data_IF_829425254655
#
_entry.id   IF_829425254655
#
_cell.length_a   1.000
_cell.length_b   1.000
_cell.length_c   1.000
_cell.angle_alpha   90.00
_cell.angle_beta   90.00
_cell.angle_gamma   90.00
#
_symmetry.space_group_name_H-M   'P 1'
#
loop_
_entity.id
_entity.type
_entity.pdbx_description
1 polymer ?
#
# COMPACT_ATOMS: atom_id res chain seq x y z
N UNK A 1 -21.28 -24.13 13.56
CA UNK A 1 -20.47 -24.14 12.96
C UNK A 1 -20.33 -24.58 12.11
N UNK A 2 -19.43 -24.40 10.70
CA UNK A 2 -19.44 -24.85 9.57
C UNK A 2 -18.26 -25.15 9.88
N UNK A 3 -17.74 -26.33 8.32
CA UNK A 3 -16.34 -26.86 8.74
C UNK A 3 -16.41 -27.29 7.44
N UNK A 4 -14.71 -27.80 6.76
CA UNK A 4 -14.23 -27.73 5.72
C UNK A 4 -15.28 -26.75 4.61
N UNK A 5 -14.86 -25.53 4.60
CA UNK A 5 -15.35 -24.32 3.90
C UNK A 5 -14.16 -24.42 2.45
N UNK A 6 -14.90 -23.61 1.37
CA UNK A 6 -13.64 -23.48 0.73
C UNK A 6 -13.14 -22.24 0.76
N UNK A 7 -11.59 -21.90 0.42
CA UNK A 7 -10.69 -20.32 0.78
C UNK A 7 -12.04 -19.30 0.25
N UNK A 8 -12.87 -19.33 -0.42
CA UNK A 8 -13.61 -17.99 -1.34
C UNK A 8 -15.15 -18.04 -0.17
N UNK A 9 -15.56 -18.64 0.16
CA UNK A 9 -16.61 -18.81 1.50
C UNK A 9 -15.85 -18.65 3.05
N UNK A 10 -14.44 -18.80 3.05
CA UNK A 10 -13.96 -18.64 4.60
C UNK A 10 -13.47 -16.77 4.07
N UNK A 11 -13.34 -16.50 2.89
CA UNK A 11 -13.04 -15.06 2.83
C UNK A 11 -14.07 -13.91 2.87
N UNK A 12 -15.13 -14.68 2.57
CA UNK A 12 -16.82 -14.18 2.22
C UNK A 12 -17.07 -14.28 4.11
N UNK A 13 -16.83 -14.64 4.63
CA UNK A 13 -17.23 -15.24 6.00
C UNK A 13 -16.46 -13.83 6.97
N UNK A 14 -15.08 -14.42 6.81
CA UNK A 14 -14.20 -13.48 7.58
C UNK A 14 -14.48 -11.77 7.16
N UNK A 15 -14.71 -11.69 5.60
CA UNK A 15 -15.24 -10.18 5.54
C UNK A 15 -16.12 -9.36 6.13
N UNK A 16 -17.29 -10.15 6.23
CA UNK A 16 -18.39 -10.11 7.11
C UNK A 16 -18.02 -9.46 8.48
N UNK A 17 -17.41 -10.30 8.88
CA UNK A 17 -16.82 -9.79 10.44
C UNK A 17 -16.36 -8.41 10.43
N UNK A 18 -15.49 -8.46 9.74
CA UNK A 18 -14.97 -6.61 9.46
C UNK A 18 -15.91 -5.80 9.56
N UNK A 19 -16.92 -5.59 9.89
CA UNK A 19 -17.57 -4.70 10.14
C UNK A 19 -17.55 -3.70 11.16
N UNK A 20 -17.79 -2.31 10.96
CA UNK A 20 -17.38 -1.37 11.90
C UNK A 20 -16.87 -1.00 10.92
N UNK A 21 -16.61 0.76 11.72
CA UNK A 21 -15.65 2.35 11.46
C UNK A 21 -14.82 2.48 12.66
N UNK A 22 -13.69 2.82 12.02
CA UNK A 22 -12.75 2.78 12.54
C UNK A 22 -12.60 4.30 13.02
N UNK A 23 -12.63 4.52 14.07
CA UNK A 23 -12.34 6.22 14.18
C UNK A 23 -11.73 6.82 13.75
N UNK A 24 -11.80 8.37 13.39
CA UNK A 24 -11.26 9.34 12.58
C UNK A 24 -10.16 10.41 13.62
N UNK A 25 -8.87 10.36 13.44
CA UNK A 25 -8.09 11.13 14.15
C UNK A 25 -7.31 12.26 12.75
N UNK A 26 -6.74 13.08 13.42
CA UNK A 26 -6.10 13.86 12.53
C UNK A 26 -4.59 14.27 13.31
N UNK A 27 -4.02 14.37 11.89
CA UNK A 27 -2.72 13.70 12.23
C UNK A 27 -1.99 14.91 10.99
N UNK A 28 -0.55 15.39 11.54
CA UNK A 28 0.45 15.98 10.83
C UNK A 28 0.30 15.35 9.65
N UNK A 29 0.72 16.60 8.12
CA UNK A 29 0.93 15.49 7.28
C UNK A 29 2.41 14.84 7.45
N UNK A 30 3.36 15.02 7.80
CA UNK A 30 4.45 14.45 8.20
C UNK A 30 4.62 13.09 8.79
N UNK A 31 3.67 12.51 9.65
CA UNK A 31 2.94 11.47 10.54
C UNK A 31 2.08 10.95 9.60
N UNK A 32 1.81 11.34 8.37
CA UNK A 32 0.36 10.38 7.56
C UNK A 32 0.62 9.20 6.50
N UNK A 33 2.05 9.55 6.39
CA UNK A 33 2.82 8.28 5.77
C UNK A 33 2.18 6.99 5.84
N UNK A 34 1.63 5.82 4.82
CA UNK A 34 1.02 4.48 5.19
C UNK A 34 -0.54 4.40 6.20
N UNK A 35 -0.66 5.52 6.32
CA UNK A 35 -2.46 5.85 6.39
C UNK A 35 -3.09 6.36 5.79
N UNK A 36 -4.35 5.64 6.41
CA UNK A 36 -5.62 5.59 5.20
C UNK A 36 -6.69 6.82 5.30
N UNK A 37 -6.92 7.81 4.46
CA UNK A 37 -7.42 8.20 4.05
C UNK A 37 -9.00 8.42 4.66
N UNK A 38 -9.68 8.83 5.31
CA UNK A 38 -10.90 9.16 6.38
C UNK A 38 -11.74 10.28 5.73
N UNK A 39 -11.45 11.11 4.61
CA UNK A 39 -12.34 12.03 3.53
C UNK A 39 -11.68 11.98 2.32
N UNK A 40 -12.83 12.54 1.71
CA UNK A 40 -12.46 13.20 0.16
C UNK A 40 -11.34 14.27 0.20
N UNK A 41 -9.63 14.39 -0.57
CA UNK A 41 -9.39 15.52 -0.32
C UNK A 41 -9.48 16.38 -1.79
N UNK A 42 -10.04 17.77 -1.67
CA UNK A 42 -10.28 18.32 -2.73
C UNK A 42 -9.31 19.67 -2.94
N UNK A 43 -8.55 20.00 -3.75
CA UNK A 43 -7.41 20.77 -3.92
C UNK A 43 -7.48 22.23 -3.43
N UNK A 44 -7.16 22.90 -2.62
CA UNK A 44 -7.02 24.02 -1.57
C UNK A 44 -6.56 25.39 -2.94
N UNK A 45 -5.46 25.16 -3.62
CA UNK A 45 -5.00 25.79 -4.60
C UNK A 45 -5.27 25.41 -6.14
N UNK A 46 -4.98 26.16 -7.24
CA UNK A 46 -4.56 25.71 -8.53
C UNK A 46 -3.34 25.47 -8.08
N UNK A 47 -2.62 24.81 -8.94
CA UNK A 47 -1.29 24.75 -9.23
C UNK A 47 -1.17 24.62 -11.22
N UNK A 48 -0.34 25.25 -11.53
CA UNK A 48 0.02 26.42 -11.39
C UNK A 48 -0.83 27.56 -10.56
N UNK A 49 -0.41 28.22 -10.02
CA UNK A 49 -1.71 29.62 -9.38
C UNK A 49 -1.98 30.37 -10.33
N UNK A 50 -1.63 30.91 -11.41
CA UNK A 50 -1.48 31.67 -12.48
C UNK A 50 -1.01 30.93 -13.42
N UNK A 51 -0.84 31.38 -14.58
CA UNK A 51 -0.12 30.94 -16.11
C UNK A 51 1.33 31.08 -15.93
N UNK A 52 2.36 30.05 -15.79
CA UNK A 52 3.33 30.05 -15.37
C UNK A 52 4.54 29.77 -16.86
N UNK A 53 5.53 29.94 -16.95
CA UNK A 53 6.41 29.39 -18.12
C UNK A 53 6.88 27.83 -17.83
N UNK A 54 6.95 26.72 -18.46
CA UNK A 54 7.50 25.54 -18.39
C UNK A 54 9.19 25.11 -18.60
N UNK A 55 9.74 26.71 -19.08
CA UNK A 55 11.12 26.94 -19.89
C UNK A 55 11.68 28.24 -19.11
N UNK A 56 13.00 27.90 -19.13
CA UNK A 56 13.94 29.38 -18.85
C UNK A 56 13.69 30.07 -20.13
N UNK A 57 13.63 31.34 -20.32
CA UNK A 57 13.58 32.19 -22.02
C UNK A 57 13.04 33.70 -21.74
N UNK A 58 12.50 34.17 -22.81
CA UNK A 58 11.69 35.19 -22.65
C UNK A 58 10.49 35.27 -23.07
N UNK A 59 9.52 36.20 -22.24
CA UNK A 59 8.00 36.51 -21.94
C UNK A 59 7.78 37.65 -23.42
N UNK A 60 7.03 37.64 -24.02
CA UNK A 60 6.71 38.51 -24.83
C UNK A 60 5.08 38.38 -25.58
N UNK A 61 5.40 39.36 -26.52
CA UNK A 61 3.82 38.99 -27.56
C UNK A 61 4.19 38.30 -28.50
N UNK A 62 3.25 37.67 -29.05
CA UNK A 62 3.98 36.41 -30.41
C UNK A 62 3.77 37.21 -31.07
N UNK A 63 3.28 38.29 -31.59
CA UNK A 63 2.60 39.37 -32.65
C UNK A 63 4.06 40.08 -33.06
N UNK A 64 4.68 40.02 -32.00
CA UNK A 64 6.02 40.86 -32.04
C UNK A 64 7.37 40.28 -32.65
N UNK A 65 7.01 38.49 -32.61
CA UNK A 65 7.87 37.80 -33.14
C UNK A 65 7.74 37.08 -34.11
N UNK A 66 6.61 37.68 -35.10
CA UNK A 66 6.54 37.13 -36.13
C UNK A 66 7.77 37.28 -36.85
N UNK A 67 8.08 36.15 -37.61
CA UNK A 67 9.07 36.16 -38.77
C UNK A 67 10.39 35.86 -38.47
N UNK A 68 10.64 36.11 -36.82
CA UNK A 68 11.61 35.64 -36.34
C UNK A 68 12.88 34.60 -37.19
N UNK A 69 14.08 34.36 -37.36
CA UNK A 69 14.80 33.59 -37.53
C UNK A 69 16.59 33.78 -37.50
N UNK A 70 17.33 32.48 -37.60
CA UNK A 70 18.82 32.89 -37.44
C UNK A 70 18.91 34.03 -38.43
N UNK A 71 18.81 33.93 -39.91
CA UNK A 71 18.90 35.28 -40.70
C UNK A 71 18.40 36.29 -40.67
N UNK A 72 17.17 36.44 -39.87
CA UNK A 72 16.45 37.47 -39.61
C UNK A 72 15.93 37.55 -38.53
N UNK A 73 16.94 37.86 -37.34
CA UNK A 73 16.69 38.18 -36.27
C UNK A 73 15.67 39.31 -35.66
N UNK A 74 14.62 38.89 -34.52
CA UNK A 74 13.74 39.88 -34.13
C UNK A 74 14.55 40.61 -32.79
N UNK A 75 14.50 41.59 -32.66
CA UNK A 75 15.18 42.59 -31.57
C UNK A 75 14.16 43.07 -30.75
N UNK A 76 13.91 42.51 -29.53
CA UNK A 76 12.97 42.88 -28.56
C UNK A 76 14.13 43.75 -27.27
N UNK A 77 13.10 44.81 -26.54
CA UNK A 77 14.38 45.43 -25.40
C UNK A 77 13.66 44.45 -24.14
N UNK A 78 14.86 44.30 -23.34
CA UNK A 78 14.81 43.33 -22.01
C UNK A 78 14.23 44.55 -21.31
N UNK A 79 13.27 44.54 -20.58
CA UNK A 79 11.87 45.54 -19.22
C UNK A 79 12.83 45.03 -17.96
N UNK A 80 13.09 43.69 -17.60
CA UNK A 80 13.07 42.86 -16.68
C UNK A 80 13.51 42.05 -16.44
N UNK A 81 13.09 41.44 -15.54
CA UNK A 81 13.34 39.68 -15.29
C UNK A 81 11.83 39.37 -13.87
N UNK A 82 11.45 37.65 -14.31
CA UNK A 82 10.04 37.25 -13.52
C UNK A 82 10.89 36.15 -13.01
N UNK A 83 11.50 35.58 -12.32
CA UNK A 83 12.04 35.03 -11.23
C UNK A 83 10.79 34.22 -10.65
N UNK A 84 11.34 32.65 -10.25
CA UNK A 84 10.05 31.94 -9.90
C UNK A 84 10.07 32.39 -7.85
N UNK A 85 8.64 32.53 -7.66
CA UNK A 85 8.24 33.42 -5.83
C UNK A 85 8.71 34.88 -6.66
N UNK A 86 9.20 35.50 -7.64
CA UNK A 86 9.33 37.48 -7.75
C UNK A 86 8.61 37.53 -8.73
N UNK A 87 7.70 37.67 -9.06
CA UNK A 87 6.56 38.18 -10.29
C UNK A 87 6.91 39.05 -10.99
N UNK A 88 7.49 39.69 -12.14
CA UNK A 88 7.75 40.89 -12.58
C UNK A 88 6.73 41.83 -12.41
N UNK A 89 6.54 43.02 -11.89
CA UNK A 89 5.50 44.11 -11.69
C UNK A 89 4.91 44.54 -12.39
N UNK A 90 5.61 44.19 -14.19
CA UNK A 90 5.40 45.79 -14.80
C UNK A 90 4.12 45.15 -16.14
N UNK A 91 4.35 45.40 -17.21
CA UNK A 91 3.55 44.74 -18.08
C UNK A 91 4.49 45.23 -19.54
N UNK A 92 4.19 44.12 -20.28
CA UNK A 92 5.03 43.74 -21.54
C UNK A 92 4.18 44.62 -22.28
N UNK A 93 5.06 45.65 -22.76
CA UNK A 93 4.36 46.39 -24.26
C UNK A 93 5.25 45.97 -25.82
N UNK A 94 4.10 46.50 -27.01
CA UNK A 94 5.23 46.14 -27.89
C UNK A 94 6.84 46.41 -28.17
N UNK A 95 7.30 45.40 -28.40
CA UNK A 95 8.80 45.34 -29.07
C UNK A 95 9.50 44.99 -27.14
N UNK A 96 8.78 44.67 -26.72
CA UNK A 96 9.58 44.76 -25.03
C UNK A 96 9.49 42.75 -25.08
N UNK A 97 10.22 42.77 -23.78
CA UNK A 97 10.17 40.86 -23.41
C UNK A 97 11.11 41.57 -21.77
N UNK A 98 10.32 40.18 -20.81
CA UNK A 98 10.85 39.95 -19.68
C UNK A 98 11.47 38.68 -20.02
N UNK A 99 12.68 38.51 -18.99
CA UNK A 99 13.47 37.33 -19.16
C UNK A 99 12.50 36.59 -17.91
N UNK A 100 12.46 35.24 -18.26
CA UNK A 100 11.81 34.19 -17.03
C UNK A 100 11.85 33.21 -17.56
N UNK A 101 12.05 32.80 -15.71
CA UNK A 101 12.61 31.09 -15.66
C UNK A 101 11.19 30.12 -15.08
N UNK A 102 11.87 29.28 -15.26
CA UNK A 102 11.07 28.04 -15.16
C UNK A 102 10.50 28.20 -14.13
N UNK A 103 8.72 27.91 -13.51
CA UNK A 103 8.00 28.06 -13.18
C UNK A 103 7.54 29.57 -12.38
N UNK A 104 8.30 30.67 -12.91
CA UNK A 104 8.09 32.05 -12.60
C UNK A 104 6.56 32.49 -13.63
N UNK A 105 5.98 32.97 -13.18
CA UNK A 105 4.69 33.52 -13.51
C UNK A 105 4.71 34.19 -14.66
N UNK A 106 3.71 34.16 -15.79
CA UNK A 106 3.88 35.20 -17.24
C UNK A 106 3.39 36.52 -16.95
N UNK A 107 4.14 37.45 -17.36
CA UNK A 107 3.89 38.99 -17.22
C UNK A 107 3.02 39.02 -17.75
N UNK A 108 2.11 40.44 -17.39
CA UNK A 108 1.04 41.09 -17.96
C UNK A 108 1.40 41.61 -19.25
N UNK A 109 0.31 40.90 -19.84
CA UNK A 109 0.43 42.04 -21.64
C UNK A 109 1.22 40.53 -22.63
N UNK A 110 2.59 39.91 -21.79
CA UNK A 110 2.87 38.16 -22.84
C UNK A 110 2.30 37.40 -23.04
N UNK A 111 2.32 37.42 -24.04
CA UNK A 111 1.06 35.73 -24.71
C UNK A 111 1.71 34.40 -25.34
N UNK A 112 3.25 34.46 -25.14
CA UNK A 112 4.11 33.42 -25.33
C UNK A 112 5.48 34.00 -24.97
N UNK A 113 5.86 32.47 -25.28
CA UNK A 113 7.70 32.29 -24.29
C UNK A 113 8.69 31.85 -25.61
N UNK A 114 9.76 32.62 -25.59
CA UNK A 114 10.45 32.15 -26.00
C UNK A 114 11.88 31.28 -25.67
N UNK A 115 12.07 30.31 -25.65
CA UNK A 115 13.28 29.59 -25.03
C UNK A 115 14.91 30.36 -25.25
N UNK A 116 15.35 30.56 -24.09
CA UNK A 116 16.54 31.19 -24.38
C UNK A 116 17.66 30.79 -25.18
N UNK A 117 17.53 29.02 -25.37
CA UNK A 117 18.55 28.30 -26.43
C UNK A 117 18.01 29.11 -27.88
N UNK A 118 17.14 29.07 -28.33
CA UNK A 118 16.51 30.17 -29.05
C UNK A 118 16.84 31.94 -29.58
N UNK A 119 17.65 31.99 -28.48
CA UNK A 119 18.01 34.01 -28.42
C UNK A 119 19.58 33.94 -28.39
N UNK A 120 19.58 35.48 -28.51
CA UNK A 120 20.89 35.54 -28.07
C UNK A 120 20.66 37.23 -27.44
N UNK A 121 21.14 37.48 -26.26
CA UNK A 121 21.50 38.87 -25.31
C UNK A 121 22.39 39.43 -25.81
N UNK A 122 21.95 40.53 -25.89
CA UNK A 122 22.82 41.86 -26.41
C UNK A 122 22.68 43.01 -25.82
N UNK A 123 23.41 43.25 -24.44
CA UNK A 123 23.21 44.56 -23.50
C UNK A 123 21.64 44.37 -22.97
N UNK A 124 21.03 45.65 -23.53
CA UNK A 124 19.56 46.12 -23.22
C UNK A 124 18.97 44.90 -23.95
N UNK A 125 19.45 44.55 -24.97
CA UNK A 125 17.94 43.79 -26.01
C UNK A 125 18.00 42.14 -26.31
N UNK A 126 17.45 41.32 -26.47
CA UNK A 126 17.29 40.32 -26.98
C UNK A 126 17.34 40.25 -27.80
N UNK A 127 17.81 38.80 -28.83
CA UNK A 127 17.88 38.86 -30.42
C UNK A 127 16.71 37.64 -30.19
N UNK A 128 15.87 37.54 -30.94
CA UNK A 128 15.06 36.18 -31.28
C UNK A 128 15.16 35.29 -32.69
N UNK A 129 16.36 34.28 -32.53
CA UNK A 129 16.41 33.76 -33.48
C UNK A 129 14.97 32.75 -34.12
N UNK A 130 14.00 32.48 -33.44
CA UNK A 130 12.98 31.55 -33.58
C UNK A 130 11.61 32.70 -33.15
N UNK A 131 10.67 32.02 -33.63
CA UNK A 131 9.02 32.90 -33.18
C UNK A 131 8.49 32.53 -31.56
N UNK A 132 8.39 33.24 -30.80
CA UNK A 132 7.40 32.83 -29.37
C UNK A 132 6.41 32.26 -29.64
N UNK A 133 6.52 31.26 -28.53
CA UNK A 133 5.51 30.41 -28.70
C UNK A 133 4.62 30.15 -27.43
N UNK A 134 3.01 30.47 -27.34
CA UNK A 134 2.07 29.70 -26.13
C UNK A 134 2.85 28.41 -25.89
N UNK A 135 2.71 27.33 -26.63
CA UNK A 135 3.21 26.09 -25.72
C UNK A 135 3.93 25.88 -24.70
N UNK A 136 5.14 26.75 -24.48
CA UNK A 136 5.38 27.13 -23.15
C UNK A 136 5.05 27.62 -21.83
N UNK A 137 4.02 28.05 -22.62
CA UNK A 137 2.90 28.85 -21.03
C UNK A 137 2.11 27.31 -20.81
N UNK A 138 2.17 27.20 -19.86
CA UNK A 138 1.65 26.32 -18.44
C UNK A 138 0.01 27.23 -18.36
N UNK A 139 -0.98 26.64 -18.39
CA UNK A 139 -2.28 27.76 -17.78
C UNK A 139 -2.28 27.32 -16.25
N UNK A 140 -3.22 28.07 -15.72
CA UNK A 140 -3.49 27.67 -14.70
C UNK A 140 -4.44 27.05 -14.02
N UNK A 141 -3.80 26.61 -12.95
CA UNK A 141 -4.57 24.56 -12.38
C UNK A 141 -4.37 23.74 -13.84
N UNK A 142 -3.09 23.99 -14.82
CA UNK A 142 -3.04 22.36 -15.59
C UNK A 142 -2.68 21.14 -14.66
N UNK A 143 -2.06 21.04 -13.54
CA UNK A 143 -1.92 20.17 -12.71
C UNK A 143 -2.62 20.16 -11.71
N UNK A 144 -3.29 20.86 -11.09
CA UNK A 144 -4.45 20.60 -9.81
C UNK A 144 -5.42 22.77 -10.01
N UNK A 145 -6.56 21.90 -9.63
CA UNK A 145 -7.60 22.99 -10.04
C UNK A 145 -8.17 22.76 -8.58
N UNK A 146 -7.98 23.96 -8.36
CA UNK A 146 -8.59 24.60 -6.94
C UNK A 146 -10.66 23.48 -6.49
N UNK A 147 -10.49 23.29 -5.75
CA UNK A 147 -11.79 22.48 -5.20
C UNK A 147 -12.15 21.17 -5.99
N UNK A 148 -11.19 20.95 -6.61
CA UNK A 148 -11.58 19.43 -7.54
C UNK A 148 -10.85 18.43 -6.73
N UNK A 149 -11.59 17.11 -6.50
CA UNK A 149 -11.07 16.07 -5.57
C UNK A 149 -9.66 15.27 -6.37
N UNK A 150 -8.98 15.11 -6.02
CA UNK A 150 -7.73 14.05 -6.09
C UNK A 150 -7.55 13.24 -5.35
N UNK A 151 -7.81 13.01 -3.86
CA UNK A 151 -7.78 12.03 -3.13
C UNK A 151 -8.96 11.62 -2.44
N UNK A 152 -8.77 10.48 -2.57
CA UNK A 152 -10.64 10.02 -1.99
C UNK A 152 -10.25 9.26 -0.44
N UNK A 153 -10.88 9.14 0.01
CA UNK A 153 -11.83 8.56 1.30
C UNK A 153 -11.07 7.13 1.01
N UNK A 154 -10.57 6.32 1.90
CA UNK A 154 -10.10 5.11 1.60
C UNK A 154 -8.56 4.48 0.84
N UNK A 155 -8.01 6.00 0.19
CA UNK A 155 -7.07 6.43 0.05
C UNK A 155 -5.68 5.64 0.91
N UNK A 156 -4.78 4.56 0.32
CA UNK A 156 -3.29 4.62 1.42
C UNK A 156 -2.54 5.89 0.68
N UNK A 157 -1.91 6.66 1.74
CA UNK A 157 -0.94 7.84 1.55
C UNK A 157 0.49 6.75 1.54
N UNK A 158 0.52 6.73 0.11
CA UNK A 158 1.70 6.57 -0.71
C UNK A 158 2.66 7.94 -0.41
N UNK A 159 4.13 7.67 -0.84
CA UNK A 159 4.96 9.15 -0.80
C UNK A 159 4.00 10.08 -1.70
N UNK A 160 4.04 9.86 -2.86
CA UNK A 160 3.40 10.23 -4.53
C UNK A 160 2.42 10.97 -3.42
N UNK A 161 1.02 10.44 -3.29
CA UNK A 161 -0.28 10.92 -2.67
C UNK A 161 0.20 11.94 -1.08
N UNK A 162 1.20 11.59 -0.69
CA UNK A 162 1.49 12.29 0.35
C UNK A 162 2.13 13.57 -0.17
N UNK A 163 2.91 13.81 -1.19
CA UNK A 163 3.53 15.05 -2.13
C UNK A 163 2.19 15.58 -2.43
N UNK A 164 1.28 14.98 -2.99
CA UNK A 164 0.28 15.50 -3.56
C UNK A 164 -0.42 16.24 -3.02
N UNK A 165 -0.84 15.75 -1.53
CA UNK A 165 -1.83 16.15 -0.03
C UNK A 165 -1.31 17.52 0.00
N UNK A 166 0.19 17.53 0.19
CA UNK A 166 1.14 18.43 0.66
C UNK A 166 0.56 20.06 -0.60
N UNK A 167 1.12 19.55 -1.58
CA UNK A 167 1.22 20.58 -2.78
C UNK A 167 -0.55 21.28 -3.39
N UNK A 168 -1.83 20.02 -2.53
CA UNK A 168 -3.10 20.88 -2.48
C UNK A 168 -3.31 21.60 -1.23
N UNK A 169 -2.23 22.06 -0.29
CA UNK A 169 -1.88 22.82 0.62
C UNK A 169 -3.16 22.27 1.93
N UNK A 170 -2.38 20.78 2.55
CA UNK A 170 -3.26 20.60 3.52
C UNK A 170 -1.61 19.99 4.45
N UNK A 171 -1.73 20.54 5.95
CA UNK A 171 -0.90 20.40 6.52
C UNK A 171 -1.08 19.60 7.92
N UNK A 172 -2.62 19.32 7.80
CA UNK A 172 -3.13 17.87 8.44
C UNK A 172 -4.22 16.82 7.67
N UNK A 173 -4.10 15.89 7.78
CA UNK A 173 -5.05 15.13 7.16
C UNK A 173 -5.98 14.39 8.30
N UNK A 174 -7.22 14.09 8.20
CA UNK A 174 -8.19 13.38 8.95
C UNK A 174 -8.15 11.67 7.93
N UNK A 175 -7.63 10.82 9.05
CA UNK A 175 -7.00 9.59 8.42
C UNK A 175 -8.11 8.55 9.68
N UNK A 176 -8.61 7.40 9.24
CA UNK A 176 -8.85 6.14 9.72
C UNK A 176 -7.54 6.01 11.20
N UNK A 177 -7.68 5.55 12.25
CA UNK A 177 -6.34 5.17 12.75
C UNK A 177 -6.58 3.98 12.80
N UNK A 178 -5.40 3.71 13.09
CA UNK A 178 -4.98 2.30 13.23
C UNK A 178 -5.65 1.31 13.49
N UNK A 179 -5.79 0.15 12.67
CA UNK A 179 -7.28 -1.18 13.58
C UNK A 179 -5.82 -1.83 14.66
N UNK A 180 -6.13 -2.11 16.09
CA UNK A 180 -5.25 -2.97 16.78
C UNK A 180 -5.52 -4.62 17.06
N UNK A 181 -4.66 -5.03 16.34
CA UNK A 181 -4.94 -6.39 16.52
C UNK A 181 -4.24 -7.14 17.33
N UNK A 182 -4.77 -8.17 18.23
CA UNK A 182 -4.26 -9.16 19.70
C UNK A 182 -3.25 -10.28 18.77
N UNK A 183 -2.54 -10.53 19.12
CA UNK A 183 -1.53 -11.40 18.63
C UNK A 183 -1.03 -12.36 20.13
N UNK A 184 -1.74 -13.45 20.42
CA UNK A 184 -1.83 -13.96 21.73
C UNK A 184 -1.32 -15.81 21.25
N UNK A 185 0.22 -16.04 21.68
CA UNK A 185 0.10 -17.01 21.13
C UNK A 185 0.24 -18.51 22.39
N UNK A 186 -0.08 -19.30 21.91
CA UNK A 186 -0.15 -20.79 22.73
C UNK A 186 0.44 -22.07 22.58
N UNK A 187 0.45 -22.93 23.51
CA UNK A 187 1.34 -24.76 23.37
C UNK A 187 2.49 -23.92 24.32
N UNK A 188 2.23 -25.27 25.44
CA UNK A 188 3.37 -25.12 26.66
C UNK A 188 5.00 -24.91 25.78
N UNK A 189 5.54 -25.57 24.97
CA UNK A 189 6.57 -25.70 23.81
C UNK A 189 6.86 -24.26 23.43
N UNK A 190 6.50 -23.57 23.33
CA UNK A 190 6.11 -21.95 22.79
C UNK A 190 7.43 -21.23 24.18
N UNK A 191 8.44 -20.77 23.28
CA UNK A 191 9.27 -20.26 24.07
C UNK A 191 10.11 -18.63 23.81
N UNK A 192 9.46 -17.58 24.17
CA UNK A 192 10.25 -16.13 23.75
C UNK A 192 11.58 -16.49 23.60
N UNK A 193 12.31 -15.88 22.28
CA UNK A 193 13.62 -15.42 21.66
C UNK A 193 14.55 -14.79 22.84
N UNK A 194 15.86 -15.47 23.07
CA UNK A 194 16.44 -14.90 24.30
C UNK A 194 16.50 -15.77 25.87
N UNK A 195 15.02 -16.60 25.77
CA UNK A 195 15.34 -17.56 26.69
C UNK A 195 16.01 -18.82 26.34
N UNK A 196 16.49 -19.43 27.62
CA UNK A 196 16.38 -21.00 27.17
C UNK A 196 15.63 -21.41 26.72
N UNK A 197 16.32 -22.15 25.81
CA UNK A 197 15.31 -23.64 24.97
C UNK A 197 15.13 -25.04 25.67
N UNK A 198 14.44 -25.58 25.69
CA UNK A 198 13.91 -26.26 26.66
C UNK A 198 14.19 -27.69 25.72
N UNK A 199 14.11 -29.04 26.16
CA UNK A 199 14.23 -30.14 25.04
C UNK A 199 12.79 -29.96 24.74
N UNK A 200 12.37 -30.49 23.15
CA UNK A 200 11.06 -29.92 22.77
C UNK A 200 10.70 -28.63 22.52
N UNK A 201 11.21 -27.86 22.74
CA UNK A 201 10.44 -26.35 23.00
C UNK A 201 11.08 -25.81 21.51
N UNK A 202 10.28 -24.98 21.14
CA UNK A 202 10.32 -23.62 19.78
C UNK A 202 10.24 -22.55 19.99
N UNK A 203 11.05 -21.74 19.62
CA UNK A 203 10.99 -19.88 19.63
C UNK A 203 10.01 -19.67 18.92
N UNK A 204 9.00 -18.82 19.65
CA UNK A 204 8.12 -17.75 19.34
C UNK A 204 7.60 -16.90 17.98
N UNK A 205 8.28 -17.74 17.10
CA UNK A 205 8.14 -17.24 15.38
C UNK A 205 7.00 -16.95 14.83
N UNK A 206 6.11 -17.13 15.05
CA UNK A 206 4.36 -16.81 15.14
C UNK A 206 4.61 -15.35 15.52
N UNK A 207 4.51 -14.96 16.27
CA UNK A 207 4.14 -13.52 17.06
C UNK A 207 4.55 -12.32 16.37
N UNK A 208 6.12 -12.91 15.98
CA UNK A 208 7.05 -11.77 15.32
C UNK A 208 6.69 -11.80 13.76
N UNK A 209 6.38 -12.60 13.31
CA UNK A 209 6.01 -13.03 11.85
C UNK A 209 4.44 -12.30 11.58
N UNK A 210 3.54 -12.28 12.16
CA UNK A 210 2.37 -12.12 12.20
C UNK A 210 2.65 -10.35 13.05
N UNK A 211 3.24 -10.00 13.46
CA UNK A 211 4.01 -8.62 14.21
C UNK A 211 4.12 -7.73 12.99
N UNK A 212 5.34 -8.34 11.90
CA UNK A 212 5.60 -7.94 10.81
C UNK A 212 3.96 -7.20 10.07
N UNK A 213 3.41 -8.83 9.75
CA UNK A 213 2.45 -9.03 8.75
C UNK A 213 1.35 -7.81 9.07
N UNK A 214 0.51 -7.72 9.88
CA UNK A 214 -0.20 -6.62 10.66
C UNK A 214 0.18 -5.17 10.71
N UNK A 215 1.45 -5.17 10.45
CA UNK A 215 2.06 -3.31 10.92
C UNK A 215 2.15 -3.28 9.09
N UNK A 216 2.53 -4.20 8.02
CA UNK A 216 2.82 -3.86 7.08
C UNK A 216 1.02 -3.93 5.98
N UNK A 217 0.39 -4.46 6.88
CA UNK A 217 -1.37 -4.25 6.65
C UNK A 217 -2.02 -3.44 7.29
N UNK A 218 -0.90 -2.23 7.58
CA UNK A 218 -1.88 -1.23 8.33
C UNK A 218 -2.20 -1.04 9.74
N UNK A 219 -2.24 -2.02 10.13
CA UNK A 219 -2.26 -2.24 11.85
C UNK A 219 -2.01 -2.09 12.54
N UNK A 220 -1.85 -2.09 13.55
CA UNK A 220 -0.89 -1.69 15.36
C UNK A 220 -0.94 -3.23 16.02
N UNK A 221 -0.19 -3.50 16.30
CA UNK A 221 0.32 -5.27 16.76
C UNK A 221 0.43 -4.72 18.18
N UNK A 222 -0.35 -5.56 18.70
CA UNK A 222 -0.49 -5.94 20.74
C UNK A 222 -0.11 -7.30 20.71
N UNK A 223 0.79 -7.19 20.84
CA UNK A 223 1.70 -8.49 21.58
C UNK A 223 0.80 -8.71 22.94
N UNK A 224 0.20 -10.25 22.87
CA UNK A 224 -0.48 -10.48 24.34
C UNK A 224 0.53 -11.48 24.98
N UNK A 225 1.49 -11.93 24.28
CA UNK A 225 2.56 -13.00 24.48
C UNK A 225 1.88 -14.54 24.86
N UNK A 226 2.73 -14.88 25.85
CA UNK A 226 2.50 -16.47 25.54
C UNK A 226 1.07 -16.75 26.72
N UNK A 227 0.05 -17.44 26.35
CA UNK A 227 -1.16 -17.99 27.53
C UNK A 227 -0.92 -19.54 27.96
N UNK A 228 -0.86 -20.04 29.01
CA UNK A 228 -1.16 -21.04 28.97
C UNK A 228 -2.31 -21.62 28.60
N UNK A 229 -2.70 -22.96 28.44
CA UNK A 229 -3.82 -23.26 27.74
C UNK A 229 -4.63 -23.79 28.99
N UNK A 230 -5.56 -22.21 29.61
CA UNK A 230 -6.36 -22.62 30.75
C UNK A 230 -7.29 -21.17 30.21
N UNK A 231 -8.13 -21.57 29.64
CA UNK A 231 -9.60 -20.68 29.51
C UNK A 231 -9.31 -19.20 30.35
N UNK A 232 -9.21 -19.28 31.93
CA UNK A 232 -9.46 -18.17 32.00
C UNK A 232 -8.16 -17.57 32.22
N UNK A 233 -7.56 -17.64 31.79
CA UNK A 233 -5.74 -16.93 31.94
C UNK A 233 -6.16 -16.79 30.07
N UNK A 234 -6.46 -16.75 29.50
CA UNK A 234 -6.83 -16.46 28.16
C UNK A 234 -8.20 -15.27 28.09
N UNK A 235 -8.95 -15.42 28.59
CA UNK A 235 -10.05 -14.12 29.02
C UNK A 235 -8.98 -13.01 29.72
N UNK A 236 -8.76 -13.34 30.73
CA UNK A 236 -7.75 -12.53 31.41
C UNK A 236 -6.65 -11.53 30.96
N UNK A 237 -6.19 -12.34 29.78
CA UNK A 237 -4.96 -11.72 29.30
C UNK A 237 -5.72 -10.92 28.00
N UNK A 238 -6.69 -11.43 27.24
CA UNK A 238 -7.78 -10.28 26.19
C UNK A 238 -8.18 -8.78 27.13
N UNK A 239 -8.62 -9.22 28.64
CA UNK A 239 -9.21 -7.95 29.25
C UNK A 239 -8.04 -7.08 29.40
N UNK A 240 -7.07 -7.46 29.71
CA UNK A 240 -5.56 -6.54 29.82
C UNK A 240 -5.44 -6.13 28.92
N UNK A 241 -5.49 -6.32 27.74
CA UNK A 241 -5.45 -5.76 26.24
C UNK A 241 -6.16 -4.47 26.04
N UNK A 242 -7.16 -4.38 26.49
CA UNK A 242 -8.01 -3.51 25.73
C UNK A 242 -8.57 -3.65 24.70
N UNK A 243 -9.32 -2.65 23.80
CA UNK A 243 -10.20 -2.94 23.31
C UNK A 243 -9.13 -3.21 21.92
N UNK A 244 -9.62 -4.55 21.35
CA UNK A 244 -9.11 -4.72 19.98
C UNK A 244 -9.94 -5.23 19.14
N UNK A 245 -9.56 -4.59 17.80
CA UNK A 245 -10.39 -4.68 16.53
C UNK A 245 -10.36 -6.56 15.87
N UNK A 246 -9.11 -6.58 16.14
CA UNK A 246 -9.04 -8.38 15.82
C UNK A 246 -7.96 -8.72 16.85
N UNK A 247 -8.39 -10.60 16.76
CA UNK A 247 -7.54 -11.45 17.81
C UNK A 247 -7.20 -12.19 16.76
N UNK A 248 -5.83 -12.00 16.84
CA UNK A 248 -5.05 -13.52 16.24
C UNK A 248 -4.11 -14.30 17.30
N UNK A 249 -4.78 -15.72 17.65
CA UNK A 249 -4.07 -16.68 17.69
C UNK A 249 -3.47 -17.51 17.49
N UNK A 250 -2.22 -17.83 17.55
CA UNK A 250 -1.05 -19.03 17.05
C UNK A 250 -1.32 -20.69 17.60
N UNK A 251 -1.38 -21.00 17.18
CA UNK A 251 -1.68 -23.00 18.06
C UNK A 251 -3.17 -22.73 18.27
N UNK A 252 -3.63 -23.78 18.90
CA UNK A 252 -4.63 -24.34 19.95
C UNK A 252 -5.63 -24.41 18.82
N UNK A 253 -5.87 -24.62 17.76
CA UNK A 253 -7.13 -24.92 17.21
C UNK A 253 -6.81 -25.16 16.11
N UNK A 254 -6.02 -26.79 16.11
CA UNK A 254 -6.17 -27.85 15.53
C UNK A 254 -7.05 -29.03 16.04
N UNK A 255 -6.31 -30.68 16.16
CA UNK A 255 -7.44 -31.56 16.56
C UNK A 255 -7.23 -32.41 17.69
N UNK A 256 -5.71 -31.91 18.56
CA UNK A 256 -5.54 -32.11 19.24
C UNK A 256 -6.50 -31.60 20.84
N UNK A 257 -6.56 -32.99 21.83
CA UNK A 257 -7.07 -32.46 22.85
C UNK A 257 -6.25 -31.24 23.64
N UNK A 258 -5.07 -31.19 23.44
CA UNK A 258 -4.77 -30.10 24.21
C UNK A 258 -4.96 -28.56 23.01
N UNK A 259 -6.08 -28.52 22.25
CA UNK A 259 -6.38 -27.32 21.43
C UNK A 259 -7.33 -26.77 22.32
N UNK A 260 -6.73 -25.78 23.73
CA UNK A 260 -7.80 -24.91 23.94
C UNK A 260 -8.03 -23.81 23.67
N UNK A 261 -7.91 -22.93 22.65
CA UNK A 261 -8.45 -22.40 22.07
C UNK A 261 -9.51 -22.47 21.39
N UNK A 262 -9.85 -23.48 21.01
CA UNK A 262 -11.19 -23.81 20.24
C UNK A 262 -12.19 -23.62 21.36
N UNK A 263 -11.36 -24.82 22.25
CA UNK A 263 -12.39 -24.94 23.70
C UNK A 263 -12.96 -23.77 24.13
N UNK A 264 -12.23 -22.97 24.68
CA UNK A 264 -13.05 -21.76 24.85
C UNK A 264 -13.71 -20.78 24.04
N UNK A 265 -13.42 -20.84 22.62
CA UNK A 265 -13.93 -20.39 21.98
C UNK A 265 -15.63 -21.18 21.46
N UNK A 266 -15.58 -22.58 21.83
CA UNK A 266 -16.86 -23.31 21.68
C UNK A 266 -17.49 -22.79 22.95
N UNK A 267 -17.09 -22.60 23.96
CA UNK A 267 -17.52 -22.10 25.64
C UNK A 267 -18.08 -21.08 25.63
N UNK A 268 -17.42 -20.43 25.62
CA UNK A 268 -17.52 -19.01 25.64
C UNK A 268 -17.63 -17.64 24.87
N UNK A 269 -17.55 -18.39 23.55
CA UNK A 269 -17.43 -17.54 22.24
C UNK A 269 -18.55 -18.06 21.13
N UNK A 270 -18.49 -17.35 19.74
CA UNK A 270 -19.35 -17.82 19.04
C UNK A 270 -18.66 -18.39 17.69
N UNK A 271 -18.45 -19.89 17.60
CA UNK A 271 -17.36 -19.68 16.58
C UNK A 271 -18.52 -19.84 14.97
N UNK A 272 -17.45 -19.22 14.21
CA UNK A 272 -18.30 -19.39 12.56
C UNK A 272 -18.02 -20.27 11.84
N UNK A 273 -17.04 -21.07 11.53
CA UNK A 273 -16.61 -21.98 11.27
C UNK A 273 -15.33 -22.12 11.77
N UNK A 274 -14.93 -23.75 11.14
CA UNK A 274 -13.49 -24.34 11.65
C UNK A 274 -13.45 -25.03 10.71
N UNK A 275 -11.72 -25.11 9.99
CA UNK A 275 -11.41 -25.92 8.93
C UNK A 275 -11.40 -25.36 7.93
N UNK A 276 -10.92 -24.97 6.51
CA UNK A 276 -10.79 -24.51 5.60
C UNK A 276 -10.15 -25.43 4.68
N UNK A 277 -10.70 -26.07 3.12
CA UNK A 277 -10.19 -26.86 1.95
C UNK A 277 -8.78 -25.95 1.87
N UNK A 278 -7.73 -26.16 2.04
CA UNK A 278 -6.35 -25.33 2.15
C UNK A 278 -5.14 -25.92 2.27
N UNK A 279 -3.87 -25.67 1.51
CA UNK A 279 -3.10 -26.48 1.67
C UNK A 279 -1.79 -25.18 1.57
N UNK A 280 -1.17 -24.73 2.77
CA UNK A 280 -1.17 -24.97 4.06
C UNK A 280 -2.31 -24.40 4.87
N UNK A 281 -2.73 -24.55 5.99
CA UNK A 281 -3.99 -23.67 6.53
C UNK A 281 -4.90 -24.68 7.28
N UNK A 282 -5.12 -25.85 6.75
CA UNK A 282 -6.40 -26.46 6.72
C UNK A 282 -7.12 -26.53 8.42
N UNK A 283 -6.48 -25.93 9.67
CA UNK A 283 -7.13 -25.85 10.74
C UNK A 283 -7.22 -24.40 11.29
N UNK A 284 -8.02 -23.80 9.91
CA UNK A 284 -8.27 -22.25 10.46
C UNK A 284 -9.95 -22.08 10.86
N UNK A 285 -9.84 -20.61 11.84
CA UNK A 285 -10.74 -21.14 12.97
C UNK A 285 -11.75 -19.50 12.45
N UNK A 286 -12.47 -19.19 12.63
CA UNK A 286 -13.32 -17.75 12.73
C UNK A 286 -14.01 -17.98 14.03
N UNK A 287 -14.54 -16.90 14.64
CA UNK A 287 -14.90 -16.93 16.15
C UNK A 287 -15.38 -15.39 16.67
N UNK A 288 -16.27 -15.58 17.31
CA UNK A 288 -16.20 -13.85 17.99
C UNK A 288 -16.01 -13.95 19.73
N UNK A 289 -15.10 -13.64 20.31
CA UNK A 289 -15.32 -13.37 21.66
C UNK A 289 -15.67 -11.95 22.64
N UNK A 290 -16.58 -12.16 23.11
CA UNK A 290 -17.26 -10.92 23.46
C UNK A 290 -17.47 -9.84 22.32
N UNK A 291 -17.87 -9.91 21.03
CA UNK A 291 -17.87 -9.43 20.24
C UNK A 291 -16.36 -8.66 19.14
N UNK A 292 -15.43 -9.38 19.77
CA UNK A 292 -14.37 -8.93 18.99
C UNK A 292 -14.32 -10.62 17.85
N UNK A 293 -13.92 -9.69 16.94
CA UNK A 293 -13.31 -10.82 15.76
C UNK A 293 -12.14 -11.72 16.61
N UNK A 294 -12.25 -13.28 15.83
CA UNK A 294 -10.78 -13.28 16.15
C UNK A 294 -10.92 -14.74 14.98
N UNK A 295 -9.21 -14.69 14.27
CA UNK A 295 -8.79 -15.73 13.53
C UNK A 295 -8.03 -16.52 14.63
N UNK A 296 -8.27 -17.97 14.34
CA UNK A 296 -7.58 -18.81 14.77
C UNK A 296 -7.01 -19.54 14.02
N UNK A 297 -5.62 -19.31 13.83
CA UNK A 297 -4.47 -19.47 12.65
C UNK A 297 -3.85 -20.86 13.07
N UNK A 298 -3.10 -21.53 12.28
CA UNK A 298 -2.53 -22.94 12.94
C UNK A 298 -0.91 -22.59 13.50
N UNK A 299 -0.74 -23.44 14.10
CA UNK A 299 0.91 -23.18 15.11
C UNK A 299 2.32 -23.13 13.93
N UNK A 300 1.87 -24.18 13.24
CA UNK A 300 3.17 -24.32 11.82
C UNK A 300 2.77 -23.09 11.66
N UNK A 301 4.33 -22.44 11.32
CA UNK A 301 4.87 -20.75 10.89
C UNK A 301 4.26 -20.75 9.35
N UNK A 302 4.56 -21.61 8.68
CA UNK A 302 3.99 -21.16 7.09
C UNK A 302 2.71 -20.96 6.48
N UNK A 303 2.11 -21.87 7.65
CA UNK A 303 0.40 -21.89 7.71
C UNK A 303 -0.19 -20.60 8.64
N UNK A 304 0.35 -20.07 9.53
CA UNK A 304 0.31 -19.11 10.33
C UNK A 304 0.46 -18.05 9.38
N UNK A 305 1.47 -17.99 8.67
CA UNK A 305 1.41 -16.66 7.47
C UNK A 305 0.54 -16.43 6.78
N UNK A 306 0.60 -17.61 5.83
CA UNK A 306 -0.46 -17.93 4.60
C UNK A 306 -1.67 -17.76 5.01
N UNK A 307 -2.49 -18.61 6.42
CA UNK A 307 -3.83 -18.09 6.65
C UNK A 307 -4.01 -16.11 6.81
N UNK A 308 -2.96 -15.69 8.02
CA UNK A 308 -3.20 -14.73 7.71
C UNK A 308 -3.18 -13.24 6.34
N UNK A 309 -2.54 -13.91 5.30
CA UNK A 309 -2.03 -13.15 4.17
C UNK A 309 -3.93 -12.92 3.70
N UNK A 310 -4.15 -14.41 3.26
CA UNK A 310 -5.36 -15.03 2.66
C UNK A 310 -6.52 -14.51 3.38
N UNK A 311 -6.45 -14.06 4.97
CA UNK A 311 -7.60 -13.71 5.33
C UNK A 311 -7.56 -12.40 6.36
N UNK A 312 -6.79 -12.49 7.21
CA UNK A 312 -6.64 -11.44 8.08
C UNK A 312 -5.68 -10.14 7.96
N UNK A 313 -4.99 -9.89 6.60
CA UNK A 313 -4.66 -8.81 5.24
C UNK A 313 -6.34 -7.98 4.81
N UNK A 314 -7.38 -9.02 4.49
CA UNK A 314 -8.02 -8.89 3.62
C UNK A 314 -9.14 -8.03 5.01
N UNK A 315 -8.92 -9.11 5.76
CA UNK A 315 -10.23 -8.00 6.65
C UNK A 315 -9.52 -6.76 7.58
N UNK A 316 -8.37 -6.49 7.72
CA UNK A 316 -8.04 -5.20 7.75
C UNK A 316 -7.95 -4.00 6.75
N UNK A 317 -8.33 -4.45 5.31
CA UNK A 317 -7.82 -3.44 4.30
C UNK A 317 -9.45 -3.35 4.41
N UNK A 318 -10.65 -4.54 4.51
CA UNK A 318 -12.08 -3.90 4.84
C UNK A 318 -12.52 -2.95 6.21
N UNK A 319 -11.47 -3.26 7.21
CA UNK A 319 -11.99 -2.49 8.36
C UNK A 319 -11.28 -1.23 8.28
N UNK A 320 -10.48 -0.68 7.55
CA UNK A 320 -9.66 0.59 6.88
C UNK A 320 -10.81 0.95 5.83
N UNK A 321 -11.19 0.45 5.36
CA UNK A 321 -11.87 1.23 3.96
C UNK A 321 -11.01 1.32 3.03
N UNK A 322 -9.87 0.66 3.03
CA UNK A 322 -8.91 0.59 1.80
C UNK A 322 -9.70 0.40 0.26
N UNK A 323 -8.89 1.10 -0.57
CA UNK A 323 -9.70 1.02 -2.52
C UNK A 323 -8.61 0.27 -2.82
N UNK A 324 -7.42 -0.21 -2.47
CA UNK A 324 -6.42 -1.24 -3.30
C UNK A 324 -6.62 -2.36 -2.57
N UNK A 325 -6.60 -3.24 -3.71
CA UNK A 325 -6.57 -4.76 -2.75
C UNK A 325 -6.08 -5.19 -2.32
N UNK A 326 -6.42 -6.39 -1.54
CA UNK A 326 -5.29 -6.70 -0.39
C UNK A 326 -3.95 -7.70 -0.72
N UNK A 327 -4.63 -8.57 -1.75
CA UNK A 327 -3.83 -8.98 -3.21
C UNK A 327 -3.60 -8.96 -4.33
N UNK A 328 -3.10 -9.07 -5.41
CA UNK A 328 -3.42 -8.98 -6.88
C UNK A 328 -3.09 -10.47 -6.98
N UNK A 329 -3.71 -11.43 -8.00
CA UNK A 329 -3.49 -12.38 -9.01
C UNK A 329 -2.59 -12.32 -10.05
N UNK A 330 -1.47 -12.66 -10.44
CA UNK A 330 -0.14 -12.50 -11.59
C UNK A 330 -0.46 -13.85 -12.32
N UNK A 331 0.05 -13.78 -13.68
CA UNK A 331 0.72 -15.50 -14.10
C UNK A 331 1.97 -15.03 -14.54
N UNK A 332 2.58 -15.82 -14.15
CA UNK A 332 3.82 -15.99 -14.22
C UNK A 332 4.14 -17.80 -14.78
N UNK A 333 5.43 -17.91 -15.71
CA UNK A 333 5.31 -19.50 -16.00
C UNK A 333 6.59 -19.95 -15.00
N UNK A 334 6.07 -21.31 -14.95
CA UNK A 334 6.73 -22.32 -13.97
C UNK A 334 8.03 -22.52 -13.97
N UNK A 335 9.72 -22.37 -13.21
CA UNK A 335 10.67 -22.79 -14.14
C UNK A 335 10.67 -24.28 -12.99
N UNK A 336 10.16 -24.57 -12.55
CA UNK A 336 10.29 -25.39 -11.55
C UNK A 336 8.91 -26.25 -11.41
N UNK A 337 9.07 -27.67 -11.17
CA UNK A 337 7.11 -28.49 -10.78
C UNK A 337 6.80 -27.61 -9.54
N UNK A 338 5.69 -27.28 -9.49
CA UNK A 338 4.77 -26.99 -8.07
C UNK A 338 3.69 -28.40 -8.33
N UNK A 339 3.88 -29.17 -7.07
CA UNK A 339 2.68 -30.14 -6.91
C UNK A 339 1.84 -29.45 -6.13
N UNK A 340 0.30 -30.18 -6.30
CA UNK A 340 -0.72 -29.11 -5.59
C UNK A 340 -1.28 -30.31 -4.26
N UNK A 341 -2.47 -30.13 -4.02
CA UNK A 341 -3.29 -31.08 -3.18
C UNK A 341 -4.47 -31.38 -3.94
N UNK A 342 -5.19 -33.37 -3.63
CA UNK A 342 -6.30 -33.31 -4.08
C UNK A 342 -7.50 -32.62 -3.88
N UNK A 343 -7.39 -32.96 -2.94
CA UNK A 343 -8.86 -31.84 -2.20
C UNK A 343 -9.03 -31.14 -1.81
N UNK A 344 -8.07 -30.11 -2.33
CA UNK A 344 -8.09 -28.55 -2.05
C UNK A 344 -7.05 -27.58 -2.57
N UNK A 345 -7.19 -26.44 -2.34
CA UNK A 345 -6.76 -25.56 -3.17
C UNK A 345 -5.05 -25.05 -2.55
N UNK A 346 -4.45 -25.39 -3.06
CA UNK A 346 -2.40 -25.34 -2.80
C UNK A 346 -2.22 -24.10 -3.08
N UNK A 347 -1.29 -23.54 -1.80
CA UNK A 347 -0.43 -22.58 -1.95
C UNK A 347 0.64 -22.33 -1.74
N UNK A 348 1.57 -22.42 -2.89
CA UNK A 348 2.91 -22.66 -2.66
C UNK A 348 4.04 -21.56 -2.58
N UNK A 349 4.76 -22.00 -1.90
CA UNK A 349 6.23 -20.52 -1.88
C UNK A 349 6.77 -20.78 -2.91
N UNK A 350 6.65 -19.76 -3.72
CA UNK A 350 8.08 -18.99 -5.06
C UNK A 350 8.61 -17.78 -4.84
N UNK A 351 9.72 -18.04 -5.41
CA UNK A 351 10.70 -17.11 -6.15
C UNK A 351 9.69 -16.04 -7.38
N UNK A 352 9.32 -15.13 -7.21
CA UNK A 352 8.70 -14.31 -8.27
C UNK A 352 10.18 -13.39 -9.10
N UNK A 353 10.06 -13.57 -10.19
CA UNK A 353 10.99 -12.63 -10.86
C UNK A 353 10.68 -12.08 -12.24
N UNK A 354 11.54 -11.31 -12.48
CA UNK A 354 11.29 -11.36 -14.32
C UNK A 354 12.25 -11.08 -15.21
N UNK A 355 12.66 -12.39 -15.98
CA UNK A 355 13.49 -12.49 -16.95
C UNK A 355 13.44 -12.59 -18.21
N UNK A 356 12.50 -11.57 -19.11
CA UNK A 356 12.19 -11.37 -20.04
C UNK A 356 10.59 -11.29 -20.15
N UNK A 357 10.15 -12.40 -19.26
CA UNK A 357 8.65 -12.66 -18.87
C UNK A 357 8.52 -13.11 -16.68
N UNK A 358 7.55 -13.08 -16.93
CA UNK A 358 7.22 -13.06 -15.47
C UNK A 358 7.37 -14.35 -15.09
N UNK A 359 8.35 -15.06 -14.27
CA UNK A 359 8.71 -16.82 -13.83
C UNK A 359 8.95 -16.62 -12.58
N UNK A 360 8.36 -17.98 -12.05
CA UNK A 360 8.47 -18.11 -10.47
C UNK A 360 9.19 -19.69 -10.45
N UNK A 361 9.76 -19.88 -9.66
CA UNK A 361 10.75 -20.74 -8.62
C UNK A 361 10.46 -21.33 -7.74
N UNK A 362 10.24 -22.32 -7.79
CA UNK A 362 10.03 -23.27 -6.14
C UNK A 362 10.87 -22.93 -5.03
N UNK A 363 10.52 -22.27 -3.36
CA UNK A 363 11.83 -22.61 -2.81
C UNK A 363 12.02 -24.15 -2.12
N UNK A 364 12.03 -24.91 -2.87
CA UNK A 364 12.32 -26.18 -2.00
C UNK A 364 11.38 -26.68 -1.20
N UNK A 365 11.51 -27.15 -0.34
CA UNK A 365 10.63 -28.28 0.10
C UNK A 365 9.51 -27.02 1.08
N UNK A 366 8.25 -27.46 0.62
CA UNK A 366 7.20 -27.30 0.45
C UNK A 366 6.68 -27.75 2.34
N UNK A 367 7.01 -28.19 3.33
CA UNK A 367 6.46 -28.53 4.36
C UNK A 367 5.66 -26.86 4.86
N UNK A 368 4.84 -27.41 5.88
CA UNK A 368 4.40 -26.14 6.39
C UNK A 368 5.38 -25.70 7.78
N UNK A 369 5.82 -27.04 8.34
CA UNK A 369 6.77 -25.97 9.26
C UNK A 369 8.18 -25.49 8.90
N UNK A 370 8.82 -25.12 7.73
CA UNK A 370 9.65 -24.83 7.09
C UNK A 370 9.20 -23.18 6.77
N UNK A 371 10.11 -22.87 8.05
CA UNK A 371 9.80 -21.47 8.08
C UNK A 371 10.71 -20.40 6.90
N UNK A 372 11.97 -21.14 6.67
CA UNK A 372 12.44 -20.61 5.41
C UNK A 372 12.50 -20.26 4.18
N UNK A 373 10.98 -21.16 3.91
CA UNK A 373 10.54 -21.02 2.99
C UNK A 373 9.78 -19.90 3.04
N UNK A 374 8.87 -19.36 3.40
CA UNK A 374 8.34 -18.03 3.62
C UNK A 374 9.80 -16.55 3.53
N UNK A 375 10.62 -16.90 4.06
CA UNK A 375 12.02 -15.86 4.36
C UNK A 375 12.57 -15.85 3.06
N UNK A 376 12.88 -16.69 2.02
CA UNK A 376 12.94 -16.82 0.33
C UNK A 376 12.26 -16.67 -0.48
N UNK A 377 10.95 -16.85 -0.19
CA UNK A 377 9.70 -16.67 -1.27
C UNK A 377 9.03 -15.05 -1.07
N UNK A 378 8.55 -14.87 -2.35
CA UNK A 378 8.16 -13.80 -2.09
C UNK A 378 6.84 -13.81 -2.92
N UNK A 379 6.35 -15.14 -3.03
CA UNK A 379 4.93 -14.90 -3.85
C UNK A 379 4.56 -16.48 -3.22
N UNK A 380 3.11 -16.87 -3.53
CA UNK A 380 2.67 -18.09 -3.68
C UNK A 380 2.00 -18.35 -4.75
N UNK A 381 2.22 -19.27 -5.31
CA UNK A 381 1.71 -20.07 -6.53
C UNK A 381 0.45 -20.89 -5.72
N UNK A 382 -0.53 -20.66 -6.55
CA UNK A 382 -2.41 -21.25 -6.19
C UNK A 382 -2.38 -22.18 -7.08
N UNK A 383 -2.95 -22.84 -6.58
CA UNK A 383 -3.24 -24.51 -7.49
C UNK A 383 -4.56 -24.93 -7.25
N UNK A 384 -5.33 -25.29 -7.89
CA UNK A 384 -6.87 -25.76 -7.93
C UNK A 384 -6.71 -27.03 -7.43
N UNK A 385 -7.73 -27.91 -6.48
CA UNK A 385 -8.03 -29.31 -6.19
C UNK A 385 -7.22 -29.98 -7.38
N UNK A 386 -6.95 -31.02 -7.48
CA UNK A 386 -6.26 -31.94 -7.84
C UNK A 386 -5.50 -31.59 -9.21
N UNK A 387 -4.87 -30.18 -9.23
CA UNK A 387 -3.73 -29.58 -10.06
C UNK A 387 -2.49 -29.94 -9.68
N UNK A 388 -1.43 -30.17 -10.52
CA UNK A 388 -0.31 -30.23 -10.30
C UNK A 388 0.34 -28.89 -11.54
N UNK A 389 1.38 -28.76 -11.42
CA UNK A 389 1.95 -27.52 -12.73
C UNK A 389 3.49 -27.94 -12.90
N UNK A 390 3.89 -28.43 -13.98
CA UNK A 390 4.69 -28.37 -14.44
C UNK A 390 5.78 -27.46 -14.99
N UNK A 391 6.85 -27.38 -14.91
CA UNK A 391 8.46 -26.58 -15.37
C UNK A 391 7.60 -26.17 -16.70
N UNK A 392 7.40 -24.95 -17.28
CA UNK A 392 7.27 -24.26 -18.60
C UNK A 392 5.56 -24.04 -18.73
N UNK A 393 4.93 -24.51 -17.73
CA UNK A 393 3.24 -23.61 -17.56
C UNK A 393 3.16 -22.59 -17.11
N UNK A 394 2.25 -21.92 -17.46
CA UNK A 394 1.47 -20.40 -16.73
C UNK A 394 0.74 -20.87 -15.41
N UNK A 395 1.13 -20.35 -14.14
CA UNK A 395 0.54 -20.79 -12.78
C UNK A 395 0.03 -19.06 -13.05
N UNK A 396 -0.90 -19.68 -11.48
CA UNK A 396 -1.97 -18.00 -10.75
C UNK A 396 -0.47 -18.32 -9.87
N UNK A 397 -0.51 -16.73 -9.68
CA UNK A 397 0.96 -16.33 -8.44
C UNK A 397 0.39 -15.04 -7.86
N UNK A 398 0.16 -15.36 -6.67
CA UNK A 398 -0.14 -13.98 -5.48
C UNK A 398 1.47 -13.62 -5.11
N UNK A 399 1.71 -11.77 -5.25
CA UNK A 399 3.05 -11.45 -4.90
C UNK A 399 2.55 -11.03 -3.19
N UNK A 400 3.48 -11.70 -2.12
CA UNK A 400 3.74 -11.59 -1.00
C UNK A 400 3.64 -10.40 -0.38
N UNK A 401 4.64 -9.30 -1.62
CA UNK A 401 4.90 -7.91 -1.33
C UNK A 401 4.52 -7.34 -2.49
N UNK A 402 4.52 -5.92 -2.55
CA UNK A 402 4.51 -5.30 -3.65
C UNK A 402 5.36 -4.73 -4.59
N UNK A 403 6.64 -5.20 -3.98
CA UNK A 403 8.27 -5.19 -4.45
C UNK A 403 8.40 -6.66 -5.38
N UNK A 404 8.53 -6.31 -6.66
CA UNK A 404 8.17 -7.48 -7.58
C UNK A 404 10.73 -7.16 -8.25
#
# INVERSE_FOLDING_TARGET
MRTGISVEEALTLVLREAQGELSVEEVPLREAYGRVLAQDLASLVNHPDQDDTAVDGYACRQEDTLGASPENPVRLRVIGESPAGRPFAGRVGKGEAVAVYTGAPIPEGADAVIRVEDTRREGEYVLLLAPASPKDIRPQGDDLKKGEVYLRRGDLLTPGRLGLAAAMGYPRLKVFRRPRVGILSTGDEVVEPGEPLPFGGVYNSNAYSLLGLVQEAGGEPVLLGKVEDQPDKVLQRLEAAGPLDLLLTSGGVSMGEYDVVRKVLEEVGEVVFWKVQQQPGKPLLLARLRGIPVLGLPGNPVSSMVSFFLYGRPFLFQLQRRTDPPYRSLRAKALTPFKGAQDRKAFRRGVLSFEGELVVRSTGNQSSGVLRSMALGNALVALSPGQDAQEGEMVEVIPLTFVL
#
